data_IF_540219932455
#
_entry.id   IF_540219932455
#
_cell.length_a   1.000
_cell.length_b   1.000
_cell.length_c   1.000
_cell.angle_alpha   90.00
_cell.angle_beta   90.00
_cell.angle_gamma   90.00
#
_symmetry.space_group_name_H-M   'P 1'
#
loop_
_entity.id
_entity.type
_entity.pdbx_description
1 polymer ?
#
# COMPACT_ATOMS: atom_id res chain seq x y z
N UNK A 1 15.17 -6.26 7.32
CA UNK A 1 13.96 -5.83 8.07
C UNK A 1 13.05 -6.74 8.19
N UNK A 2 12.40 -6.16 6.53
CA UNK A 2 11.13 -6.42 5.90
C UNK A 2 10.70 -7.65 5.75
N UNK A 3 11.99 -8.29 4.73
CA UNK A 3 12.40 -9.69 4.30
C UNK A 3 12.16 -11.06 5.29
N UNK A 4 12.56 -10.52 6.68
CA UNK A 4 12.55 -11.16 7.86
C UNK A 4 11.09 -11.00 8.78
N UNK A 5 10.08 -10.17 8.00
CA UNK A 5 8.88 -10.03 8.63
C UNK A 5 7.75 -10.48 7.11
N UNK A 6 8.33 -11.28 6.58
CA UNK A 6 7.74 -11.97 5.01
C UNK A 6 7.72 -11.46 3.93
N UNK A 7 7.95 -9.93 3.81
CA UNK A 7 8.01 -9.28 2.75
C UNK A 7 9.44 -9.50 2.21
N UNK A 8 9.47 -10.57 1.21
CA UNK A 8 10.56 -10.82 0.27
C UNK A 8 10.63 -9.95 -1.16
N UNK A 9 12.08 -9.76 -1.61
CA UNK A 9 11.86 -8.87 -2.97
C UNK A 9 11.46 -9.72 -3.87
N UNK A 10 10.39 -9.61 -4.69
CA UNK A 10 9.37 -10.56 -5.34
C UNK A 10 8.42 -11.20 -4.83
N UNK A 11 8.41 -11.36 -4.05
CA UNK A 11 7.28 -12.63 -3.00
C UNK A 11 6.23 -12.26 -2.94
N UNK A 12 5.40 -13.29 -2.42
CA UNK A 12 3.76 -13.20 -2.47
C UNK A 12 3.30 -12.87 -1.45
N UNK A 13 2.18 -12.33 -1.47
CA UNK A 13 1.75 -12.47 -0.21
C UNK A 13 0.10 -12.23 -0.17
N UNK A 14 -0.93 -11.63 1.04
CA UNK A 14 -2.38 -11.58 0.95
C UNK A 14 -2.02 -11.01 1.84
N UNK A 15 -3.50 -9.89 1.39
CA UNK A 15 -4.36 -8.93 2.89
C UNK A 15 -5.47 -9.04 2.41
N UNK A 16 -6.40 -9.52 3.39
CA UNK A 16 -7.71 -9.45 3.55
C UNK A 16 -8.31 -10.69 2.44
N UNK A 17 -7.70 -11.79 2.31
CA UNK A 17 -8.12 -12.26 1.39
C UNK A 17 -7.12 -11.93 -0.14
N UNK A 18 -6.68 -10.59 -0.52
CA UNK A 18 -6.39 -10.41 -1.48
C UNK A 18 -5.22 -10.52 -1.89
N UNK A 19 -4.85 -10.97 -3.23
CA UNK A 19 -3.03 -11.38 -3.57
C UNK A 19 -2.55 -10.02 -3.69
N UNK A 20 -1.49 -10.12 -3.89
CA UNK A 20 -0.16 -9.36 -4.13
C UNK A 20 1.30 -9.67 -4.03
N UNK A 21 1.44 -8.94 -4.82
CA UNK A 21 3.24 -9.34 -4.89
C UNK A 21 4.01 -8.26 -4.60
N UNK A 22 4.94 -8.68 -3.64
CA UNK A 22 5.85 -7.42 -3.20
C UNK A 22 6.83 -6.96 -4.15
N UNK A 23 7.30 -5.77 -4.01
CA UNK A 23 8.33 -4.99 -4.98
C UNK A 23 9.90 -5.83 -5.10
N UNK A 24 9.85 -6.34 -6.53
CA UNK A 24 11.03 -7.01 -6.49
C UNK A 24 12.16 -6.10 -7.30
N UNK A 25 12.02 -4.80 -6.80
CA UNK A 25 13.09 -3.64 -7.34
C UNK A 25 14.35 -4.14 -6.84
N UNK A 26 15.58 -4.12 -7.87
CA UNK A 26 16.88 -4.28 -7.24
C UNK A 26 17.48 -2.97 -6.65
N UNK A 27 18.37 -3.13 -5.97
CA UNK A 27 19.28 -2.00 -4.99
C UNK A 27 19.28 -0.53 -5.79
N UNK A 28 18.84 0.41 -4.90
CA UNK A 28 18.96 1.99 -5.62
C UNK A 28 18.09 2.28 -6.39
N UNK A 29 17.04 1.40 -6.79
CA UNK A 29 15.77 1.26 -7.60
C UNK A 29 14.46 1.99 -6.40
N UNK A 30 13.79 2.56 -6.68
CA UNK A 30 12.32 2.76 -6.17
C UNK A 30 12.44 1.82 -5.49
N UNK A 31 11.02 1.12 -4.72
CA UNK A 31 10.01 -0.20 -4.38
C UNK A 31 8.84 0.78 -4.35
N UNK A 32 8.71 1.65 -3.94
CA UNK A 32 7.36 1.97 -3.93
C UNK A 32 6.80 3.58 -5.01
N UNK A 33 5.67 3.62 -4.87
CA UNK A 33 5.40 5.31 -5.59
C UNK A 33 4.88 6.22 -4.57
N UNK A 34 5.28 7.47 -4.46
CA UNK A 34 4.57 8.32 -3.69
C UNK A 34 3.15 8.70 -4.72
N UNK A 35 2.01 8.95 -3.77
CA UNK A 35 1.43 9.00 -5.00
C UNK A 35 1.21 11.02 -5.22
N UNK A 36 1.13 11.01 -6.42
CA UNK A 36 1.40 11.93 -7.08
C UNK A 36 0.53 12.52 -8.30
N UNK A 37 -0.43 11.97 -8.23
CA UNK A 37 -1.73 11.69 -9.21
C UNK A 37 -1.60 10.96 -10.43
N UNK A 38 -0.50 9.97 -10.56
CA UNK A 38 0.13 9.05 -10.95
C UNK A 38 -1.43 7.98 -11.54
N UNK A 39 -1.35 7.09 -12.55
CA UNK A 39 -2.06 6.06 -13.02
C UNK A 39 -1.54 4.74 -13.13
N UNK A 40 -2.22 3.70 -12.32
CA UNK A 40 -1.36 2.45 -12.29
C UNK A 40 -2.58 1.52 -13.34
N UNK A 41 -1.81 1.03 -13.88
CA UNK A 41 -2.95 -0.55 -14.99
C UNK A 41 -3.12 -1.25 -14.09
N UNK A 42 -3.71 -2.52 -13.52
CA UNK A 42 -3.62 -3.57 -13.64
C UNK A 42 -2.94 -4.54 -14.45
N UNK A 43 -2.63 -5.35 -14.19
CA UNK A 43 -1.91 -6.68 -15.19
C UNK A 43 -2.81 -7.14 -15.76
N UNK A 44 -4.49 -7.44 -14.66
CA UNK A 44 -5.38 -8.06 -15.25
C UNK A 44 -6.46 -7.14 -14.59
N UNK A 45 -7.83 -7.28 -15.12
CA UNK A 45 -8.79 -6.60 -14.33
C UNK A 45 -9.03 -7.19 -13.15
N UNK A 46 -9.23 -6.14 -11.99
CA UNK A 46 -10.18 -7.13 -10.81
C UNK A 46 -11.08 -6.88 -9.79
N UNK A 47 -11.64 -8.15 -9.28
CA UNK A 47 -12.91 -7.57 -8.67
C UNK A 47 -12.94 -6.73 -7.02
N UNK A 48 -12.04 -7.17 -6.66
CA UNK A 48 -11.64 -5.99 -5.22
C UNK A 48 -10.07 -5.57 -5.72
N UNK A 49 -10.05 -4.59 -4.53
CA UNK A 49 -8.83 -4.16 -4.99
C UNK A 49 -8.17 -3.51 -3.32
N UNK A 50 -6.78 -3.84 -3.09
CA UNK A 50 -6.81 -2.90 -1.40
C UNK A 50 -5.03 -2.47 -1.86
N UNK A 51 -5.03 -1.37 -1.18
CA UNK A 51 -3.82 -0.70 -0.96
C UNK A 51 -2.48 -1.37 -0.27
N UNK A 52 -1.40 -1.66 -0.61
CA UNK A 52 -0.55 -2.13 0.53
C UNK A 52 0.54 -0.92 0.44
N UNK A 53 0.61 -0.40 1.41
CA UNK A 53 1.50 0.98 2.15
C UNK A 53 1.76 1.76 3.37
N UNK A 54 2.00 2.57 2.97
CA UNK A 54 2.02 3.33 4.78
C UNK A 54 1.73 4.85 4.56
N UNK A 55 1.68 5.06 5.25
CA UNK A 55 1.50 7.38 5.43
C UNK A 55 3.15 7.40 5.81
N UNK A 56 3.82 8.64 5.78
CA UNK A 56 4.67 9.42 6.43
C UNK A 56 4.05 10.93 6.94
N UNK A 57 5.22 11.09 7.57
CA UNK A 57 4.77 12.27 8.08
C UNK A 57 3.26 12.95 9.27
N UNK A 58 2.77 11.54 9.58
CA UNK A 58 1.11 11.27 10.15
C UNK A 58 0.50 10.41 9.56
N UNK A 59 -0.78 10.39 9.84
CA UNK A 59 -1.58 9.58 9.58
C UNK A 59 -1.91 10.37 7.99
N UNK A 60 -2.33 9.85 6.89
CA UNK A 60 -2.84 10.39 5.41
C UNK A 60 -3.98 9.73 5.07
N UNK A 61 -4.91 10.88 4.75
CA UNK A 61 -6.24 9.70 3.86
C UNK A 61 -6.25 11.18 2.84
N UNK A 62 -6.76 10.27 1.17
CA UNK A 62 -7.46 11.07 0.56
C UNK A 62 -7.99 9.78 -0.25
N UNK A 63 -8.17 10.17 -1.63
CA UNK A 63 -9.57 9.40 -2.43
C UNK A 63 -8.83 9.25 -3.80
N UNK A 64 -8.43 7.79 -4.13
CA UNK A 64 -8.25 7.35 -5.59
C UNK A 64 -9.64 7.15 -6.26
N UNK A 65 -9.35 7.07 -7.97
CA UNK A 65 -9.75 7.12 -8.84
C UNK A 65 -10.00 5.80 -9.37
N UNK A 66 -10.56 4.60 -9.35
CA UNK A 66 -10.86 3.72 -10.07
C UNK A 66 -11.31 3.85 -10.93
N UNK A 67 -10.68 2.84 -12.58
CA UNK A 67 -11.73 2.97 -13.79
C UNK A 67 -11.75 1.68 -14.07
N UNK A 68 -13.37 1.70 -14.78
CA UNK A 68 -13.61 0.01 -14.82
C UNK A 68 -13.50 -0.48 -16.27
N UNK A 69 -13.55 -1.98 -17.02
CA UNK A 69 -13.19 -2.02 -18.15
C UNK A 69 -14.30 -1.55 -19.37
N UNK A 70 -15.39 -1.12 -18.18
CA UNK A 70 -16.58 -0.21 -19.58
C UNK A 70 -16.20 1.09 -19.27
N UNK A 71 -15.31 1.64 -18.49
CA UNK A 71 -14.63 2.85 -19.00
C UNK A 71 -14.96 4.09 -17.95
N UNK A 72 -16.89 3.62 -16.94
CA UNK A 72 -16.95 3.70 -15.88
C UNK A 72 -16.28 4.53 -15.15
N UNK A 73 -16.45 4.90 -13.65
CA UNK A 73 -15.35 5.15 -12.49
C UNK A 73 -15.61 4.96 -11.19
N UNK A 74 -15.37 4.88 -10.40
CA UNK A 74 -15.74 5.13 -8.74
C UNK A 74 -14.62 5.87 -7.99
N UNK A 75 -14.65 6.11 -6.62
CA UNK A 75 -13.56 6.43 -5.61
C UNK A 75 -14.05 5.45 -4.57
N UNK A 76 -12.79 5.53 -4.23
CA UNK A 76 -12.01 4.63 -2.95
C UNK A 76 -10.93 4.99 -2.26
N UNK A 77 -11.11 5.08 -0.72
CA UNK A 77 -10.07 5.63 0.06
C UNK A 77 -9.01 4.66 0.18
N UNK A 78 -7.61 6.10 -0.04
CA UNK A 78 -6.59 5.76 -0.06
C UNK A 78 -5.73 6.22 1.98
N UNK A 79 -5.83 5.75 2.65
CA UNK A 79 -6.06 6.15 4.04
C UNK A 79 -5.08 5.05 4.42
N UNK A 80 -3.89 5.60 5.01
CA UNK A 80 -2.50 4.55 5.84
C UNK A 80 -2.34 5.39 7.12
N UNK A 81 -2.13 4.85 7.93
CA UNK A 81 -1.62 4.95 9.41
C UNK A 81 -0.31 5.43 9.08
N UNK A 82 0.12 6.30 9.55
CA UNK A 82 1.78 6.59 9.72
C UNK A 82 2.71 5.09 9.95
N UNK A 83 3.97 5.16 9.12
CA UNK A 83 4.60 4.01 8.99
C UNK A 83 4.79 3.81 10.75
N UNK A 84 5.42 4.90 11.00
CA UNK A 84 5.85 4.67 12.84
C UNK A 84 4.94 4.38 13.68
N UNK A 85 3.90 4.76 13.74
CA UNK A 85 2.57 4.67 14.00
C UNK A 85 2.76 5.78 15.11
N UNK A 86 3.32 6.85 14.54
CA UNK A 86 3.14 8.04 15.75
C UNK A 86 4.41 7.86 16.55
N UNK A 87 5.82 7.25 15.86
CA UNK A 87 6.58 6.57 17.20
C UNK A 87 6.95 5.83 18.10
N UNK A 88 5.61 4.63 17.85
CA UNK A 88 5.13 3.97 18.60
C UNK A 88 4.06 4.26 19.45
N UNK A 89 3.80 5.68 19.82
CA UNK A 89 2.63 5.78 20.83
C UNK A 89 1.23 6.09 20.36
N UNK A 90 1.47 5.89 19.32
CA UNK A 90 0.08 6.32 18.39
C UNK A 90 -0.82 4.89 18.47
N UNK A 91 -1.95 4.76 17.10
CA UNK A 91 -2.65 3.55 17.13
C UNK A 91 -3.19 3.57 15.72
N UNK A 92 -3.22 2.25 15.11
CA UNK A 92 -3.28 1.65 13.88
C UNK A 92 -5.28 2.70 13.52
N UNK A 93 -5.12 3.59 12.80
CA UNK A 93 -6.52 4.38 12.11
C UNK A 93 -6.95 3.57 10.91
N UNK A 94 -8.10 4.17 10.32
CA UNK A 94 -8.68 3.96 9.23
C UNK A 94 -9.16 2.06 9.17
N UNK A 95 -8.97 1.04 9.99
CA UNK A 95 -9.10 -0.44 9.83
C UNK A 95 -8.11 -0.82 8.89
N UNK A 96 -6.83 -0.15 8.78
CA UNK A 96 -5.56 -0.86 8.47
C UNK A 96 -5.42 -1.94 8.93
N UNK A 97 -5.07 -3.00 7.95
CA UNK A 97 -4.33 -4.50 8.66
C UNK A 97 -2.65 -4.47 8.17
N UNK A 98 -2.74 -4.79 9.47
CA UNK A 98 -0.91 -4.86 9.42
C UNK A 98 -0.29 -6.25 8.59
N UNK A 99 0.45 -5.46 7.23
CA UNK A 99 0.82 -6.54 6.47
C UNK A 99 2.05 -7.22 6.50
N UNK A 100 2.88 -6.23 7.61
CA UNK A 100 4.38 -6.46 8.17
C UNK A 100 4.48 -5.26 9.49
N UNK A 101 5.43 -6.18 10.07
CA UNK A 101 6.06 -4.95 11.32
C UNK A 101 7.08 -5.49 11.36
N UNK A 102 7.88 -4.38 11.57
CA UNK A 102 9.58 -4.61 11.94
C UNK A 102 10.35 -3.83 13.03
N UNK A 103 11.09 -4.58 13.80
CA UNK A 103 11.72 -3.42 15.23
C UNK A 103 12.15 -2.38 14.74
N UNK A 104 12.49 -2.21 14.24
CA UNK A 104 13.74 -1.06 13.41
C UNK A 104 13.45 -0.47 12.25
N UNK A 105 14.15 0.76 11.86
CA UNK A 105 13.88 1.38 10.59
C UNK A 105 16.01 1.19 10.30
N UNK A 106 15.83 1.13 9.12
CA UNK A 106 17.03 1.01 9.07
C UNK A 106 17.77 2.64 8.70
N UNK A 107 18.87 2.93 8.59
CA UNK A 107 19.16 4.52 8.64
C UNK A 107 20.22 4.12 7.91
N UNK A 108 20.59 5.27 7.05
CA UNK A 108 21.82 5.25 6.01
C UNK A 108 23.22 5.43 6.62
N UNK A 109 24.26 4.47 6.15
CA UNK A 109 25.53 3.92 6.71
C UNK A 109 25.67 2.38 7.34
N UNK A 110 24.55 1.57 7.18
CA UNK A 110 24.48 0.64 8.11
C UNK A 110 23.83 0.58 9.33
N UNK A 111 23.50 1.82 9.83
CA UNK A 111 22.81 1.56 11.21
C UNK A 111 21.51 1.36 11.30
N UNK A 112 20.47 0.84 12.98
CA UNK A 112 19.57 0.95 12.82
C UNK A 112 19.00 2.01 13.92
N UNK A 113 17.54 1.69 13.81
CA UNK A 113 16.61 3.45 14.52
C UNK A 113 15.92 2.16 15.57
N UNK A 114 15.82 2.05 16.52
CA UNK A 114 15.06 0.85 17.03
C UNK A 114 13.41 1.45 17.42
N UNK A 115 12.72 1.86 16.36
CA UNK A 115 11.50 2.64 16.36
C UNK A 115 11.02 1.63 15.37
N UNK A 116 9.69 0.56 15.85
CA UNK A 116 8.57 -0.30 15.02
C UNK A 116 8.14 0.65 13.84
N UNK A 117 8.33 -0.68 12.54
CA UNK A 117 7.56 0.04 11.71
C UNK A 117 7.29 -1.02 11.02
N UNK A 118 5.69 0.05 10.13
CA UNK A 118 4.84 -1.19 9.64
C UNK A 118 4.47 -0.76 7.98
N UNK A 119 4.39 -2.01 7.32
CA UNK A 119 3.20 -2.00 6.39
C UNK A 119 2.03 -2.73 6.50
N UNK A 120 1.01 -1.54 5.86
CA UNK A 120 -0.52 -2.07 6.01
C UNK A 120 -0.96 -1.97 4.87
N UNK A 121 -2.57 -2.89 4.94
CA UNK A 121 -3.54 -3.32 3.89
C UNK A 121 -4.39 -2.04 4.56
N UNK A 122 -5.08 -1.49 3.25
CA UNK A 122 -6.26 -0.96 3.25
C UNK A 122 -7.08 -1.76 3.19
N UNK A 123 -8.38 -1.17 3.90
CA UNK A 123 -9.82 -1.86 3.91
C UNK A 123 -10.03 -2.13 2.56
N UNK A 124 -10.28 -3.48 1.71
CA UNK A 124 -10.73 -3.72 0.56
C UNK A 124 -11.89 -3.53 -0.31
N UNK A 125 -11.81 -2.59 -1.32
CA UNK A 125 -12.73 -2.25 -2.17
C UNK A 125 -13.28 -3.24 -3.09
N UNK A 126 -14.61 -3.67 -2.93
CA UNK A 126 -15.02 -4.55 -4.00
C UNK A 126 -15.87 -3.50 -5.07
N UNK A 127 -15.74 -4.44 -6.30
CA UNK A 127 -16.87 -3.81 -6.95
C UNK A 127 -18.05 -4.35 -7.59
N UNK A 128 -18.98 -3.07 -8.03
CA UNK A 128 -20.20 -3.51 -7.97
C UNK A 128 -20.10 -4.58 -9.07
N UNK A 129 -21.40 -5.90 -8.78
CA UNK A 129 -21.61 -6.95 -9.79
C UNK A 129 -21.64 -6.62 -11.21
N UNK A 130 -20.58 -7.66 -11.74
CA UNK A 130 -20.52 -7.36 -13.09
C UNK A 130 -19.35 -6.24 -13.87
N UNK A 131 -18.62 -5.47 -12.64
CA UNK A 131 -17.66 -4.27 -13.12
C UNK A 131 -16.38 -5.11 -12.64
N UNK A 132 -15.35 -5.14 -13.35
CA UNK A 132 -14.24 -5.20 -12.99
C UNK A 132 -12.74 -3.67 -13.12
N UNK A 133 -12.18 -3.55 -12.38
CA UNK A 133 -10.85 -2.71 -12.09
C UNK A 133 -10.66 -2.81 -13.30
N UNK A 134 -9.93 -2.21 -14.17
CA UNK A 134 -9.07 -1.58 -15.44
C UNK A 134 -7.66 -1.15 -14.19
N UNK A 135 -7.42 0.50 -14.02
CA UNK A 135 -6.60 0.98 -13.90
C UNK A 135 -7.05 1.59 -12.36
N UNK A 136 -6.49 2.06 -11.40
CA UNK A 136 -6.50 3.25 -10.54
C UNK A 136 -5.69 4.25 -10.75
N UNK A 137 -6.34 5.44 -10.73
CA UNK A 137 -5.26 7.05 -10.43
C UNK A 137 -5.35 7.16 -9.02
N UNK A 138 -3.91 7.42 -8.70
CA UNK A 138 -3.74 7.75 -6.98
C UNK A 138 -4.26 9.62 -6.86
N UNK A 139 -4.16 9.79 -5.76
CA UNK A 139 -4.12 11.08 -5.54
C UNK A 139 -3.05 11.78 -5.20
N UNK A 140 -3.46 13.21 -5.36
CA UNK A 140 -1.98 14.19 -5.32
C UNK A 140 -1.39 14.30 -3.74
N UNK A 141 -1.04 13.33 -3.44
CA UNK A 141 -0.85 13.46 -1.77
C UNK A 141 0.74 12.72 -1.58
N UNK A 142 1.98 12.92 -1.72
CA UNK A 142 3.52 12.25 -1.66
C UNK A 142 3.56 11.68 -0.53
N UNK A 143 2.92 12.20 0.62
CA UNK A 143 2.97 11.35 2.13
C UNK A 143 2.20 10.15 1.88
N UNK A 144 1.68 9.82 0.71
CA UNK A 144 1.33 7.81 0.85
C UNK A 144 2.12 7.67 -0.21
N UNK A 145 2.35 6.32 0.44
CA UNK A 145 3.25 5.50 -0.09
C UNK A 145 2.53 3.94 -0.50
N UNK A 146 2.63 3.89 -1.78
CA UNK A 146 1.86 2.36 -1.97
C UNK A 146 3.16 1.63 -2.76
N UNK A 147 3.06 0.34 -2.13
CA UNK A 147 3.91 -0.60 -2.46
C UNK A 147 3.95 -1.32 -3.36
N UNK A 148 2.46 -2.17 -3.27
CA UNK A 148 1.82 -3.22 -4.29
C UNK A 148 0.08 -2.85 -4.29
N UNK A 149 -0.15 -3.45 -4.82
CA UNK A 149 -1.97 -3.38 -5.20
C UNK A 149 -2.07 -5.04 -5.05
N UNK A 150 -2.66 -5.07 -3.86
CA UNK A 150 -3.55 -6.79 -3.96
C UNK A 150 -4.80 -6.86 -4.72
N UNK A 151 -5.14 -7.52 -4.71
CA UNK A 151 -6.27 -7.82 -5.94
C UNK A 151 -6.93 -9.01 -5.70
N UNK A 152 -8.22 -9.23 -6.11
CA UNK A 152 -8.59 -10.76 -6.46
C UNK A 152 -9.51 -10.69 -7.83
#
# INVERSE_FOLDING_TARGET
ALAAAGLTAGGRGTADGLAFTWPGSPDGRPDNVSAAGQSITLDAPASALSFVGSAVNGDQQAKATLTYTDGTTAETDLAFTDWTVGGGGGTVQYGNTVVAKTAYRNVAGADKDPVATYVFATRPFTAPAGKEIRSVKLPSDTDLHVFALAVK
#
